data_IF_306242120330
#
_entry.id   IF_306242120330
#
_cell.length_a   1.000
_cell.length_b   1.000
_cell.length_c   1.000
_cell.angle_alpha   90.00
_cell.angle_beta   90.00
_cell.angle_gamma   90.00
#
_symmetry.space_group_name_H-M   'P 1'
#
loop_
_entity.id
_entity.type
_entity.pdbx_description
1 polymer ?
#
# COMPACT_ATOMS: atom_id res chain seq x y z
N UNK A 1 -25.43 -22.32 -47.94
CA UNK A 1 -24.80 -22.21 -47.05
C UNK A 1 -24.09 -21.00 -46.31
N UNK A 2 -25.13 -20.22 -45.58
CA UNK A 2 -24.82 -18.94 -45.06
C UNK A 2 -25.88 -19.04 -44.24
N UNK A 3 -26.19 -19.19 -42.84
CA UNK A 3 -26.75 -18.73 -41.73
C UNK A 3 -26.49 -17.60 -40.87
N UNK A 4 -27.58 -17.28 -40.32
CA UNK A 4 -27.03 -15.87 -39.77
C UNK A 4 -26.39 -16.53 -38.23
N UNK A 5 -26.46 -17.56 -38.11
CA UNK A 5 -25.32 -18.06 -36.76
C UNK A 5 -24.25 -18.46 -37.15
N UNK A 6 -24.31 -18.85 -37.79
CA UNK A 6 -22.57 -19.05 -38.65
C UNK A 6 -21.80 -17.86 -38.57
N UNK A 7 -22.12 -16.89 -39.33
CA UNK A 7 -21.96 -15.56 -39.26
C UNK A 7 -21.39 -15.01 -38.09
N UNK A 8 -22.36 -15.24 -36.83
CA UNK A 8 -21.95 -14.84 -35.48
C UNK A 8 -20.87 -15.60 -35.21
N UNK A 9 -21.36 -16.79 -34.95
CA UNK A 9 -20.26 -18.09 -34.66
C UNK A 9 -18.97 -17.34 -34.98
N UNK A 10 -18.65 -17.29 -36.30
CA UNK A 10 -17.11 -16.38 -36.69
C UNK A 10 -16.86 -15.20 -36.16
N UNK A 11 -17.50 -14.35 -36.15
CA UNK A 11 -17.26 -13.06 -35.45
C UNK A 11 -17.07 -13.05 -33.94
N UNK A 12 -17.87 -14.20 -33.25
CA UNK A 12 -17.40 -14.37 -32.07
C UNK A 12 -16.40 -14.76 -31.65
N UNK A 13 -16.33 -15.79 -32.47
CA UNK A 13 -14.65 -16.74 -32.57
C UNK A 13 -14.03 -16.18 -32.35
N UNK A 14 -13.50 -14.72 -33.90
CA UNK A 14 -13.16 -13.87 -33.95
C UNK A 14 -12.25 -12.36 -32.72
N UNK A 15 -13.83 -12.34 -32.19
CA UNK A 15 -13.69 -11.31 -31.08
C UNK A 15 -12.68 -12.07 -29.69
N UNK A 16 -13.37 -13.38 -29.57
CA UNK A 16 -13.00 -14.21 -28.12
C UNK A 16 -11.17 -14.40 -28.25
N UNK A 17 -10.66 -15.05 -29.90
CA UNK A 17 -9.58 -14.89 -29.92
C UNK A 17 -8.53 -13.66 -30.08
N UNK A 18 -9.17 -12.51 -30.60
CA UNK A 18 -8.45 -11.27 -30.14
C UNK A 18 -8.43 -10.77 -28.75
N UNK A 19 -9.33 -11.10 -27.69
CA UNK A 19 -9.33 -11.03 -26.43
C UNK A 19 -8.58 -11.62 -25.76
N UNK A 20 -8.48 -13.03 -25.89
CA UNK A 20 -7.44 -13.90 -25.30
C UNK A 20 -6.36 -13.49 -25.47
N UNK A 21 -5.65 -13.60 -27.02
CA UNK A 21 -4.32 -12.69 -27.13
C UNK A 21 -3.90 -11.69 -26.31
N UNK A 22 -5.11 -10.71 -26.19
CA UNK A 22 -4.49 -9.41 -25.38
C UNK A 22 -4.35 -9.40 -23.92
N UNK A 23 -5.37 -10.80 -23.52
CA UNK A 23 -4.84 -11.13 -21.86
C UNK A 23 -3.60 -11.60 -21.68
N UNK A 24 -3.49 -12.46 -22.97
CA UNK A 24 -2.19 -13.69 -22.65
C UNK A 24 -1.09 -12.43 -22.93
N UNK A 25 -0.88 -11.15 -23.56
CA UNK A 25 0.17 -10.18 -23.35
C UNK A 25 0.34 -9.25 -22.31
N UNK A 26 -0.99 -8.66 -21.76
CA UNK A 26 -1.17 -8.55 -20.60
C UNK A 26 -0.59 -8.98 -18.86
N UNK A 27 -0.87 -11.02 -19.37
CA UNK A 27 -0.17 -11.26 -18.32
C UNK A 27 1.14 -11.64 -18.29
N UNK A 28 1.36 -11.52 -19.73
CA UNK A 28 3.12 -11.85 -19.72
C UNK A 28 3.64 -10.45 -19.77
N UNK A 29 3.36 -9.61 -20.02
CA UNK A 29 4.08 -7.97 -19.51
C UNK A 29 3.96 -7.81 -18.00
N UNK A 30 3.20 -8.24 -17.12
CA UNK A 30 3.33 -8.58 -15.61
C UNK A 30 3.93 -9.26 -14.79
N UNK A 31 4.15 -10.61 -15.55
CA UNK A 31 5.30 -11.78 -15.01
C UNK A 31 6.55 -11.20 -15.33
N UNK A 32 6.94 -10.13 -16.51
CA UNK A 32 8.37 -9.57 -17.00
C UNK A 32 8.39 -8.32 -15.42
N UNK A 33 7.64 -8.31 -15.05
CA UNK A 33 7.73 -6.56 -14.13
C UNK A 33 7.99 -7.47 -12.49
N UNK A 34 9.70 -6.82 -11.92
CA UNK A 34 10.21 -7.42 -10.73
C UNK A 34 9.62 -6.89 -9.87
N UNK A 35 9.03 -7.12 -8.71
CA UNK A 35 8.48 -6.32 -7.94
C UNK A 35 9.40 -6.58 -6.50
N UNK A 36 10.19 -5.54 -6.54
CA UNK A 36 11.34 -5.43 -5.36
C UNK A 36 11.16 -4.07 -4.70
N UNK A 37 10.28 -4.34 -3.61
CA UNK A 37 10.00 -2.94 -2.63
C UNK A 37 10.83 -3.16 -1.41
N UNK A 38 11.31 -2.02 -1.38
CA UNK A 38 12.11 -1.97 -0.16
C UNK A 38 12.04 -0.76 0.72
N UNK A 39 12.12 -1.53 2.62
CA UNK A 39 11.19 -0.59 3.27
C UNK A 39 12.22 -0.93 4.51
N UNK A 40 12.59 0.26 5.06
CA UNK A 40 13.17 0.34 6.94
C UNK A 40 12.18 0.53 7.41
N UNK A 41 12.25 -0.11 8.60
CA UNK A 41 11.36 0.63 10.25
C UNK A 41 12.02 0.77 10.84
N UNK A 42 12.68 1.53 12.06
CA UNK A 42 12.85 1.94 12.96
C UNK A 42 12.64 2.42 13.92
N UNK A 43 12.12 2.03 15.09
CA UNK A 43 11.42 2.31 16.54
C UNK A 43 12.15 3.82 17.19
N UNK A 44 11.49 4.43 17.24
CA UNK A 44 12.21 5.38 17.96
C UNK A 44 11.59 5.78 19.07
N UNK A 45 10.29 4.82 19.84
CA UNK A 45 10.37 4.64 21.40
C UNK A 45 8.99 4.21 21.67
N UNK A 46 8.61 3.86 22.36
CA UNK A 46 7.39 3.48 23.08
C UNK A 46 7.40 3.90 24.64
N UNK A 47 5.75 4.27 24.29
CA UNK A 47 5.76 5.13 25.71
C UNK A 47 4.34 4.04 26.27
N UNK A 48 3.84 3.76 27.60
CA UNK A 48 2.30 3.27 28.01
C UNK A 48 2.45 4.35 29.18
N UNK A 49 1.25 5.62 28.37
CA UNK A 49 0.50 6.52 29.09
C UNK A 49 -0.96 5.89 29.54
N UNK A 50 -1.17 6.29 30.87
CA UNK A 50 -2.20 5.53 31.89
C UNK A 50 -3.01 7.10 31.53
N UNK A 51 -4.22 6.84 30.68
CA UNK A 51 -4.96 8.16 31.02
C UNK A 51 -6.55 8.27 31.26
N UNK A 52 -7.78 8.85 30.96
CA UNK A 52 -8.77 8.61 30.71
C UNK A 52 -9.78 9.13 29.77
N UNK A 53 -10.10 8.24 28.77
CA UNK A 53 -10.53 9.14 27.45
C UNK A 53 -11.66 10.00 28.04
N UNK A 54 -11.72 11.09 27.49
CA UNK A 54 -13.08 12.32 27.99
C UNK A 54 -14.30 12.10 27.48
N UNK A 55 -14.58 11.11 26.59
CA UNK A 55 -15.50 10.54 26.16
C UNK A 55 -15.76 9.16 25.82
N UNK A 56 -15.44 8.26 26.36
CA UNK A 56 -15.92 6.77 26.00
C UNK A 56 -15.49 5.62 27.36
N UNK A 57 -14.99 6.26 28.32
CA UNK A 57 -15.21 5.59 29.73
C UNK A 57 -14.48 5.94 30.95
N UNK A 58 -15.49 6.56 31.88
CA UNK A 58 -14.81 6.83 33.38
C UNK A 58 -13.85 5.60 34.22
N UNK A 59 -13.50 4.70 32.86
CA UNK A 59 -12.13 3.84 34.07
C UNK A 59 -10.63 4.51 33.14
N UNK A 60 -9.79 4.20 33.95
CA UNK A 60 -8.29 4.83 34.33
C UNK A 60 -8.18 3.71 32.82
N UNK A 61 -7.72 3.89 31.53
CA UNK A 61 -7.27 2.79 30.31
C UNK A 61 -5.45 3.27 30.18
N UNK A 62 -5.13 2.18 29.80
CA UNK A 62 -3.81 2.41 29.78
C UNK A 62 -3.73 2.20 27.49
N UNK A 63 -2.74 3.44 27.47
CA UNK A 63 -2.67 4.26 25.70
C UNK A 63 -1.07 3.40 25.92
N UNK A 64 -0.55 2.63 24.50
CA UNK A 64 0.55 2.77 23.91
C UNK A 64 0.47 4.08 23.00
N UNK A 65 1.88 4.57 23.49
CA UNK A 65 2.15 5.64 22.05
C UNK A 65 3.23 4.78 21.45
N UNK A 66 3.75 4.50 20.33
CA UNK A 66 4.14 4.01 19.48
C UNK A 66 4.68 5.11 18.63
N UNK A 67 6.39 5.16 18.43
CA UNK A 67 6.94 6.21 17.66
C UNK A 67 7.67 5.57 16.66
N UNK A 68 7.85 5.84 15.61
CA UNK A 68 8.55 5.11 14.33
C UNK A 68 8.89 6.08 13.04
N UNK A 69 10.06 5.60 12.72
CA UNK A 69 10.28 6.20 11.41
C UNK A 69 9.97 5.22 10.34
N UNK A 70 9.42 5.34 9.21
CA UNK A 70 9.30 4.56 8.20
C UNK A 70 9.85 5.20 7.11
N UNK A 71 10.89 4.36 5.93
CA UNK A 71 11.45 4.71 5.23
C UNK A 71 11.29 3.93 3.98
N UNK A 72 10.38 3.61 3.08
CA UNK A 72 9.82 2.66 2.27
C UNK A 72 9.98 3.49 0.69
N UNK A 73 10.60 2.50 -0.08
CA UNK A 73 10.60 2.66 -1.73
C UNK A 73 9.82 1.88 -2.28
N UNK A 74 8.76 2.19 -2.54
CA UNK A 74 7.67 1.71 -2.98
C UNK A 74 7.39 1.61 -5.06
N UNK A 75 8.23 2.50 -5.93
CA UNK A 75 8.22 2.87 -6.83
C UNK A 75 7.85 1.68 -7.60
N UNK A 76 8.43 0.41 -7.23
CA UNK A 76 8.90 -0.91 -8.31
C UNK A 76 7.11 -1.95 -7.94
N UNK A 77 6.33 -1.27 -7.25
CA UNK A 77 4.93 -1.70 -6.85
C UNK A 77 3.85 -0.89 -7.83
N UNK A 78 4.25 0.32 -8.70
CA UNK A 78 3.11 1.05 -9.62
C UNK A 78 3.87 0.67 -10.93
N UNK A 79 2.84 -0.21 -11.60
CA UNK A 79 2.59 -0.88 -12.72
C UNK A 79 1.58 0.12 -13.46
N UNK A 80 1.52 -0.10 -14.91
CA UNK A 80 0.44 0.56 -15.29
C UNK A 80 -0.82 -0.06 -14.95
N UNK A 81 -0.70 -1.11 -14.69
CA UNK A 81 -1.98 -1.84 -14.15
C UNK A 81 -2.62 -1.71 -12.21
N UNK A 82 -1.14 -0.92 -11.83
CA UNK A 82 -1.43 -0.74 -10.66
C UNK A 82 -2.25 0.61 -10.25
N UNK A 83 -3.37 0.62 -9.78
CA UNK A 83 -3.84 1.58 -9.24
C UNK A 83 -3.81 2.37 -8.12
N UNK A 84 -3.60 1.77 -6.77
CA UNK A 84 -3.48 1.84 -5.73
C UNK A 84 -2.33 1.02 -4.50
N UNK A 85 -1.83 1.44 -3.89
CA UNK A 85 -1.05 0.23 -3.16
C UNK A 85 -1.30 0.90 -1.47
N UNK A 86 -1.87 -0.12 -0.73
CA UNK A 86 -2.14 -0.30 0.78
C UNK A 86 -0.53 -0.62 1.09
N UNK A 87 -0.38 0.25 2.28
CA UNK A 87 0.64 0.16 3.34
C UNK A 87 0.40 0.10 4.78
N UNK A 88 0.70 -1.06 5.43
CA UNK A 88 0.14 -0.62 6.95
C UNK A 88 1.53 -1.34 7.66
N UNK A 89 1.50 -0.62 8.62
CA UNK A 89 2.26 -1.13 9.93
C UNK A 89 2.24 -1.88 11.17
N UNK A 90 2.24 -3.18 11.25
CA UNK A 90 1.87 -4.15 12.49
C UNK A 90 2.65 -4.04 13.76
N UNK A 91 2.20 -4.00 14.48
CA UNK A 91 2.94 -4.69 16.10
C UNK A 91 2.61 -5.60 16.11
N UNK A 92 3.60 -6.54 17.05
CA UNK A 92 3.02 -8.09 17.14
C UNK A 92 4.43 -8.02 18.76
N UNK A 93 3.22 -8.69 19.84
CA UNK A 93 3.89 -8.68 21.00
C UNK A 93 3.27 -9.94 21.47
N UNK A 94 3.72 -10.90 22.29
CA UNK A 94 3.57 -11.98 22.63
C UNK A 94 3.60 -11.70 24.68
N UNK A 95 3.38 -12.90 24.97
CA UNK A 95 2.97 -13.11 26.13
C UNK A 95 4.19 -13.21 27.00
N UNK A 96 5.30 -12.76 28.09
CA UNK A 96 6.39 -13.13 28.47
C UNK A 96 6.54 -14.60 28.92
N UNK A 97 5.34 -15.24 29.27
CA UNK A 97 5.29 -16.24 29.59
C UNK A 97 4.28 -17.42 28.68
N UNK A 98 4.23 -17.62 27.64
CA UNK A 98 3.80 -17.87 26.64
C UNK A 98 5.09 -18.28 25.91
N UNK A 99 5.92 -19.22 25.23
CA UNK A 99 6.54 -19.84 24.67
C UNK A 99 6.72 -18.51 23.72
N UNK A 100 8.31 -18.42 23.61
CA UNK A 100 8.55 -17.23 23.04
C UNK A 100 8.69 -17.77 21.59
N UNK A 101 7.98 -18.40 21.02
CA UNK A 101 8.11 -18.90 19.30
C UNK A 101 7.02 -17.90 18.46
N UNK A 102 5.90 -17.86 19.55
CA UNK A 102 4.67 -17.25 18.95
C UNK A 102 4.38 -15.72 19.27
N UNK A 103 4.14 -14.77 18.61
CA UNK A 103 3.52 -13.58 18.60
C UNK A 103 1.79 -14.17 18.98
N UNK A 104 1.60 -13.66 19.74
CA UNK A 104 -0.15 -14.31 20.21
C UNK A 104 -1.19 -12.68 20.09
N UNK A 105 -0.64 -11.84 19.75
CA UNK A 105 -1.15 -10.93 19.77
C UNK A 105 -0.57 -9.86 18.58
N UNK A 106 -1.26 -9.41 17.54
CA UNK A 106 -0.73 -8.71 16.33
C UNK A 106 -2.21 -7.20 16.27
N UNK A 107 -1.65 -6.23 16.08
CA UNK A 107 -2.68 -4.83 15.95
C UNK A 107 -1.71 -4.07 14.60
N UNK A 108 -2.43 -3.79 13.54
CA UNK A 108 -2.25 -2.47 12.94
C UNK A 108 -2.06 -1.03 13.41
N UNK A 109 -0.85 -0.17 13.64
CA UNK A 109 -0.31 0.69 14.79
C UNK A 109 -0.36 1.74 13.40
N UNK A 110 -0.28 1.88 12.19
CA UNK A 110 -0.78 2.87 10.91
C UNK A 110 -0.70 2.13 9.70
N UNK A 111 -1.42 2.85 9.42
CA UNK A 111 -2.11 2.92 7.65
C UNK A 111 -2.07 3.80 6.42
N UNK A 112 -1.46 3.61 5.45
CA UNK A 112 -1.55 4.65 4.06
C UNK A 112 -2.11 3.54 2.81
N UNK A 113 -3.17 4.52 2.22
CA UNK A 113 -3.75 4.51 0.87
C UNK A 113 -2.57 5.48 -0.11
N UNK A 114 -1.87 4.91 -0.72
CA UNK A 114 -0.77 5.31 -2.14
C UNK A 114 -1.37 5.45 -3.33
N UNK A 115 -1.75 6.58 -4.16
CA UNK A 115 -2.53 6.80 -5.31
C UNK A 115 -2.05 7.10 -6.75
N UNK A 116 -0.85 7.55 -6.20
CA UNK A 116 -0.39 8.33 -7.67
C UNK A 116 1.43 7.60 -6.93
N UNK A 117 2.03 7.33 -8.93
CA UNK A 117 3.26 7.04 -8.39
C UNK A 117 4.46 8.34 -8.03
N UNK A 118 4.07 9.64 -7.81
CA UNK A 118 4.83 11.01 -7.23
C UNK A 118 4.63 10.67 -5.69
N UNK A 119 3.91 9.43 -5.00
CA UNK A 119 3.97 9.61 -3.58
C UNK A 119 4.48 8.36 -2.89
N UNK A 120 5.24 7.48 -3.83
CA UNK A 120 5.26 5.99 -3.56
C UNK A 120 6.97 5.90 -2.27
N UNK A 121 6.92 6.98 -2.18
CA UNK A 121 8.43 7.45 -1.30
C UNK A 121 7.90 7.86 -0.24
N UNK A 122 7.61 6.93 0.88
CA UNK A 122 6.93 7.07 1.87
C UNK A 122 8.32 7.33 3.30
N UNK A 123 8.68 9.01 3.41
CA UNK A 123 9.36 9.50 4.85
C UNK A 123 8.28 9.95 5.96
N UNK A 124 8.37 9.91 6.71
CA UNK A 124 7.64 10.27 8.14
C UNK A 124 8.30 11.75 8.45
N UNK A 125 7.90 12.80 7.80
CA UNK A 125 8.25 14.24 7.23
C UNK A 125 7.40 14.73 8.14
N UNK A 126 7.97 16.04 9.46
CA UNK A 126 7.53 16.55 10.34
C UNK A 126 6.61 17.62 9.45
N UNK A 127 5.26 18.40 10.01
CA UNK A 127 4.72 19.03 9.56
C UNK A 127 4.89 20.47 8.99
N UNK A 128 6.26 20.58 9.70
CA UNK A 128 6.70 21.83 8.96
C UNK A 128 7.22 22.16 7.59
N UNK A 129 7.88 20.66 7.78
CA UNK A 129 8.91 20.03 6.50
C UNK A 129 7.53 19.65 5.55
N UNK A 130 6.64 19.26 5.44
CA UNK A 130 5.06 18.71 4.65
C UNK A 130 4.63 20.00 4.23
N UNK A 131 4.56 20.66 5.12
CA UNK A 131 3.82 22.14 4.61
C UNK A 131 4.53 23.12 3.87
N UNK A 132 6.13 23.20 3.77
CA UNK A 132 7.35 23.51 2.56
C UNK A 132 7.22 22.78 1.23
N UNK A 133 7.20 20.85 1.41
CA UNK A 133 6.84 20.61 0.48
C UNK A 133 5.63 20.88 -0.63
N UNK A 134 4.55 20.48 0.32
CA UNK A 134 3.48 20.87 -0.46
C UNK A 134 2.98 22.43 -1.53
N UNK A 135 3.55 23.30 -0.16
CA UNK A 135 3.72 24.88 -1.39
C UNK A 135 5.11 24.43 -2.72
N UNK A 136 6.03 24.13 -2.40
CA UNK A 136 6.91 23.93 -3.36
C UNK A 136 6.09 22.83 -4.50
N UNK A 137 5.26 22.37 -4.29
CA UNK A 137 4.72 21.08 -5.45
C UNK A 137 3.46 21.79 -5.98
N UNK A 138 3.12 22.83 -5.49
CA UNK A 138 1.91 23.56 -5.85
C UNK A 138 2.45 24.14 -7.33
N UNK A 139 1.65 23.77 -8.41
CA UNK A 139 1.54 24.27 -9.72
C UNK A 139 2.96 23.57 -10.53
N UNK A 140 3.48 22.72 -10.01
CA UNK A 140 4.91 21.44 -10.83
C UNK A 140 4.30 20.24 -11.43
N UNK A 141 4.50 19.97 -12.73
CA UNK A 141 3.49 19.08 -13.13
C UNK A 141 4.34 18.05 -12.54
N UNK A 142 3.81 16.27 -12.68
CA UNK A 142 4.24 15.38 -11.98
C UNK A 142 5.76 15.21 -13.35
N UNK A 143 6.72 14.59 -12.47
CA UNK A 143 7.70 14.69 -13.34
C UNK A 143 7.68 13.76 -14.08
N UNK A 144 7.66 14.24 -15.67
CA UNK A 144 7.68 13.02 -16.93
C UNK A 144 9.19 12.00 -16.32
N UNK A 145 10.22 12.10 -15.87
CA UNK A 145 10.87 10.80 -15.64
C UNK A 145 10.02 9.57 -14.43
N UNK A 146 8.76 10.71 -13.94
CA UNK A 146 8.04 9.70 -13.07
C UNK A 146 7.11 9.28 -13.17
#
# INVERSE_FOLDING_TARGET
MHSSLVRLQNVFGFFTTVVTVLACLIAVTDLLHARTPSATVRPAGLQVVRGRPHYYSKKKEEYAVVRFHLDADLSSLFTWNTKQVFVYVTAEWGDEHANATEATNTAVIWDKIITSPSSDHLANIGPVAMRKLRKSSEGKAIDPSR
#
